data_IF_226981308304
#
_entry.id   IF_226981308304
#
_cell.length_a   1.000
_cell.length_b   1.000
_cell.length_c   1.000
_cell.angle_alpha   90.00
_cell.angle_beta   90.00
_cell.angle_gamma   90.00
#
_symmetry.space_group_name_H-M   'P 1'
#
loop_
_entity.id
_entity.type
_entity.pdbx_description
1 polymer ?
#
# COMPACT_ATOMS: atom_id res chain seq x y z
N UNK A 1 -7.06 -1.25 12.46
CA UNK A 1 -7.40 -3.15 12.85
C UNK A 1 -6.06 -3.46 14.13
N UNK A 2 -7.15 -3.71 15.23
CA UNK A 2 -6.92 -3.17 16.80
C UNK A 2 -7.61 -1.71 17.27
N UNK A 3 -8.80 -1.75 17.47
CA UNK A 3 -9.39 -1.09 18.26
C UNK A 3 -9.55 0.40 17.38
N UNK A 4 -9.72 1.61 18.26
CA UNK A 4 -10.26 2.20 17.59
C UNK A 4 -9.19 3.72 16.78
N UNK A 5 -8.09 3.60 17.56
CA UNK A 5 -6.71 4.01 17.31
C UNK A 5 -5.77 3.56 16.25
N UNK A 6 -5.24 4.22 15.37
CA UNK A 6 -4.20 3.76 14.22
C UNK A 6 -3.09 2.65 14.79
N UNK A 7 -2.81 1.68 14.46
CA UNK A 7 -1.37 0.63 15.10
C UNK A 7 -0.64 0.62 13.86
N UNK A 8 0.70 -0.15 14.72
CA UNK A 8 1.57 -0.02 13.50
C UNK A 8 1.15 -1.16 12.63
N UNK A 9 0.35 -2.21 12.61
CA UNK A 9 -0.02 -3.52 11.57
C UNK A 9 -1.47 -2.48 10.83
N UNK A 10 -1.67 -1.13 10.72
CA UNK A 10 -2.09 -0.73 9.54
C UNK A 10 -1.56 0.29 8.68
N UNK A 11 -0.56 0.52 9.35
CA UNK A 11 0.75 1.17 8.52
C UNK A 11 1.45 0.04 7.92
N UNK A 12 1.76 -1.01 8.29
CA UNK A 12 2.44 -2.12 7.16
C UNK A 12 1.21 -2.76 6.59
N UNK A 13 0.07 -2.77 7.04
CA UNK A 13 -0.89 -3.05 5.31
C UNK A 13 -0.87 -1.97 4.70
N UNK A 14 -0.99 -0.74 4.92
CA UNK A 14 -0.69 0.31 4.27
C UNK A 14 0.24 0.30 3.25
N UNK A 15 1.43 -0.22 3.61
CA UNK A 15 2.92 0.15 2.58
C UNK A 15 2.51 -1.45 2.03
N UNK A 16 1.92 -2.56 2.32
CA UNK A 16 1.91 -3.95 1.96
C UNK A 16 0.88 -3.85 0.35
N UNK A 17 -0.12 -3.06 0.57
CA UNK A 17 -0.90 -2.84 -0.48
C UNK A 17 -0.86 -1.82 -1.13
N UNK A 18 0.07 -0.75 -0.98
CA UNK A 18 1.05 0.31 -1.97
C UNK A 18 2.21 -1.06 -2.82
N UNK A 19 2.94 -1.36 -1.71
CA UNK A 19 4.12 -2.18 -2.57
C UNK A 19 3.73 -3.20 -3.57
N UNK A 20 2.08 -4.21 -3.26
CA UNK A 20 1.66 -5.37 -4.38
C UNK A 20 0.60 -4.40 -5.55
N UNK A 21 0.63 -3.12 -5.09
CA UNK A 21 -0.14 -2.30 -6.46
C UNK A 21 1.14 -1.88 -7.58
N UNK A 22 2.18 -1.92 -6.81
CA UNK A 22 3.18 -1.39 -7.67
C UNK A 22 4.34 -2.71 -8.25
N UNK A 23 4.34 -4.02 -7.79
CA UNK A 23 4.61 -5.00 -7.68
C UNK A 23 3.65 -6.23 -9.27
N UNK A 24 2.41 -6.04 -8.61
CA UNK A 24 1.38 -6.98 -9.38
C UNK A 24 0.30 -6.12 -9.62
N UNK A 25 0.22 -5.59 -10.45
CA UNK A 25 -0.54 -4.74 -10.60
C UNK A 25 -1.91 -4.91 -11.39
N UNK A 26 -2.20 -6.16 -12.18
CA UNK A 26 -2.98 -6.94 -12.91
C UNK A 26 -3.41 -7.78 -12.08
N UNK A 27 -2.95 -8.66 -11.24
CA UNK A 27 -3.28 -9.74 -9.65
C UNK A 27 -3.82 -8.64 -8.97
N UNK A 28 -3.74 -7.46 -8.53
CA UNK A 28 -4.16 -6.02 -7.31
C UNK A 28 -5.28 -6.11 -8.07
N UNK A 29 -5.80 -6.00 -9.36
CA UNK A 29 -7.18 -5.20 -9.96
C UNK A 29 -8.15 -6.48 -9.85
N UNK A 30 -7.83 -7.61 -9.92
CA UNK A 30 -8.54 -8.80 -9.39
C UNK A 30 -9.16 -8.60 -8.28
N UNK A 31 -7.71 -8.94 -7.06
CA UNK A 31 -8.01 -9.06 -5.77
C UNK A 31 -8.46 -7.85 -4.88
N UNK A 32 -8.33 -6.77 -5.27
CA UNK A 32 -8.84 -5.40 -4.54
C UNK A 32 -10.28 -5.10 -4.37
N UNK A 33 -11.20 -5.95 -5.33
CA UNK A 33 -12.80 -6.04 -5.07
C UNK A 33 -12.89 -6.73 -3.89
N UNK A 34 -12.19 -7.97 -4.01
CA UNK A 34 -12.48 -9.14 -2.74
C UNK A 34 -12.01 -9.08 -1.81
N UNK A 35 -11.31 -7.55 -1.26
CA UNK A 35 -10.84 -7.13 -0.10
C UNK A 35 -10.97 -5.52 -0.13
N UNK A 36 -12.05 -4.99 0.27
CA UNK A 36 -12.41 -3.70 0.19
C UNK A 36 -12.20 -3.55 1.62
N UNK A 37 -12.42 -3.98 2.46
CA UNK A 37 -11.84 -3.97 3.56
C UNK A 37 -10.18 -3.00 3.86
N UNK A 38 -9.57 -3.90 3.17
CA UNK A 38 -8.39 -3.62 3.28
C UNK A 38 -7.40 -2.48 2.51
N UNK A 39 -8.17 -2.38 1.17
CA UNK A 39 -8.42 -1.02 0.27
C UNK A 39 -9.07 0.00 1.10
N UNK A 40 -9.96 -0.45 1.97
CA UNK A 40 -10.83 1.38 2.98
C UNK A 40 -9.43 1.46 4.20
N UNK A 41 -8.61 0.57 4.11
CA UNK A 41 -8.22 1.16 5.43
C UNK A 41 -6.51 1.51 4.52
N UNK A 42 -6.16 0.91 3.48
CA UNK A 42 -4.89 1.66 2.69
C UNK A 42 -4.99 3.32 2.95
N UNK A 43 -6.67 3.28 1.94
CA UNK A 43 -7.02 4.59 1.44
C UNK A 43 -7.18 5.58 3.09
N UNK A 44 -8.04 5.04 4.03
CA UNK A 44 -7.92 5.94 5.16
C UNK A 44 -6.31 6.31 6.26
N UNK A 45 -5.86 5.49 5.86
CA UNK A 45 -4.26 5.73 6.17
C UNK A 45 -3.48 6.95 5.32
N UNK A 46 -3.78 6.85 4.10
CA UNK A 46 -3.07 7.67 2.77
C UNK A 46 -3.57 9.28 3.03
N UNK A 47 -5.19 9.26 3.60
CA UNK A 47 -5.41 10.29 3.73
C UNK A 47 -5.61 11.10 4.91
N UNK A 48 -4.64 10.65 5.89
CA UNK A 48 -4.00 11.08 7.55
C UNK A 48 -3.22 12.64 7.54
N UNK A 49 -3.63 13.40 7.43
CA UNK A 49 -2.48 14.67 7.28
C UNK A 49 -0.99 14.50 7.42
N UNK A 50 -0.31 13.82 8.65
CA UNK A 50 1.12 13.36 8.57
C UNK A 50 1.41 12.28 7.57
N UNK A 51 0.77 11.35 6.81
CA UNK A 51 1.13 10.47 6.38
C UNK A 51 0.98 10.92 4.96
N UNK A 52 -0.35 11.76 4.47
CA UNK A 52 -0.22 13.02 3.16
C UNK A 52 1.07 13.70 3.00
N UNK A 53 1.55 14.39 3.93
CA UNK A 53 2.66 15.05 4.07
C UNK A 53 3.95 14.64 3.78
N UNK A 54 3.78 13.39 4.41
CA UNK A 54 4.94 12.58 4.37
C UNK A 54 5.29 12.00 3.19
N UNK A 55 4.18 11.23 2.00
CA UNK A 55 3.79 10.97 0.87
C UNK A 55 3.98 12.10 0.04
N UNK A 56 3.87 12.91 0.34
CA UNK A 56 4.59 14.46 -1.04
C UNK A 56 6.06 15.03 -0.46
N UNK A 57 6.51 14.06 0.71
CA UNK A 57 8.51 14.94 1.13
C UNK A 57 8.99 14.18 0.56
N UNK A 58 9.80 14.60 0.22
CA UNK A 58 11.64 13.84 -0.59
C UNK A 58 11.68 12.85 0.12
N UNK A 59 11.69 12.56 1.28
CA UNK A 59 11.77 11.61 2.57
C UNK A 59 11.13 10.02 2.49
N UNK A 60 9.93 10.75 1.45
CA UNK A 60 9.33 8.90 0.45
C UNK A 60 10.34 8.70 -0.54
N UNK A 61 10.99 7.36 -0.10
CA UNK A 61 11.68 6.91 -2.00
C UNK A 61 10.46 6.24 -2.50
N UNK A 62 10.35 6.41 -3.84
CA UNK A 62 9.32 5.90 -4.53
C UNK A 62 9.89 3.99 -4.69
N UNK A 63 8.69 3.36 -5.07
CA UNK A 63 9.19 1.97 -5.00
C UNK A 63 9.91 1.94 -7.05
N UNK A 64 10.68 1.06 -6.42
CA UNK A 64 11.66 0.73 -7.96
C UNK A 64 12.06 -0.63 -7.52
N UNK A 65 13.03 -0.87 -9.10
CA UNK A 65 13.47 -2.32 -8.89
C UNK A 65 14.62 -3.01 -7.43
N UNK A 66 15.02 -2.23 -7.29
CA UNK A 66 15.71 -2.85 -6.07
C UNK A 66 15.55 -2.86 -4.88
N UNK A 67 14.69 -2.59 -4.31
CA UNK A 67 13.50 -3.15 -3.25
C UNK A 67 12.82 -4.30 -2.74
N UNK A 68 11.94 -4.25 -2.39
CA UNK A 68 11.27 -5.28 -1.92
C UNK A 68 9.77 -5.66 -2.74
N UNK A 69 9.71 -4.59 -2.93
CA UNK A 69 8.47 -4.76 -4.00
C UNK A 69 8.66 -4.26 -5.46
N UNK A 70 8.68 -5.35 -5.83
CA UNK A 70 9.79 -5.09 -7.39
C UNK A 70 8.81 -5.61 -8.42
N UNK A 71 8.44 -4.83 -9.62
CA UNK A 71 7.88 -5.09 -10.62
C UNK A 71 8.58 -6.30 -11.51
N UNK A 72 7.70 -7.73 -11.23
CA UNK A 72 7.78 -9.13 -11.63
C UNK A 72 6.71 -9.51 -13.29
N UNK A 73 6.86 -8.86 -13.89
CA UNK A 73 5.47 -9.34 -14.84
C UNK A 73 5.44 -10.61 -15.37
N UNK A 74 6.67 -11.63 -15.20
CA UNK A 74 6.51 -12.85 -15.06
C UNK A 74 5.67 -13.96 -14.06
N UNK A 75 5.00 -12.88 -12.81
CA UNK A 75 4.81 -13.31 -11.76
C UNK A 75 3.23 -12.74 -11.85
N UNK A 76 2.93 -11.20 -12.49
CA UNK A 76 1.62 -10.59 -12.28
C UNK A 76 0.74 -11.38 -13.52
N UNK A 77 -0.16 -12.21 -13.14
CA UNK A 77 -1.33 -13.07 -14.08
C UNK A 77 -2.59 -12.40 -13.51
#
# INVERSE_FOLDING_TARGET
MLGRNLSYVDLSIFQLIAGLRYAFPKTMKRLEPKHSGLVALHDKVAARPNITAYLASERRIPFNEDDIFRHCPELDT
#
